data_IF_795417601786
#
_entry.id   IF_795417601786
#
_cell.length_a   1.000
_cell.length_b   1.000
_cell.length_c   1.000
_cell.angle_alpha   90.00
_cell.angle_beta   90.00
_cell.angle_gamma   90.00
#
_symmetry.space_group_name_H-M   'P 1'
#
loop_
_entity.id
_entity.type
_entity.pdbx_description
1 polymer ?
#
# COMPACT_ATOMS: atom_id res chain seq x y z
N UNK A 1 0.56 -6.71 34.39
CA UNK A 1 0.80 -5.74 34.96
C UNK A 1 0.33 -4.41 34.17
N UNK A 2 -0.19 -3.31 34.71
CA UNK A 2 -1.10 -2.03 33.75
C UNK A 2 0.07 -2.12 32.42
N UNK A 3 1.22 -2.05 32.38
CA UNK A 3 2.33 -1.75 31.40
C UNK A 3 2.02 -2.78 30.07
N UNK A 4 1.49 -4.02 30.77
CA UNK A 4 1.77 -4.87 29.35
C UNK A 4 0.27 -5.18 28.36
N UNK A 5 -0.64 -4.25 29.05
CA UNK A 5 -1.70 -3.93 28.72
C UNK A 5 -2.29 -2.69 27.26
N UNK A 6 -0.90 -2.11 27.25
CA UNK A 6 -0.88 -0.67 26.60
C UNK A 6 0.48 -0.87 25.69
N UNK A 7 -0.44 -0.91 23.89
CA UNK A 7 0.73 -1.36 22.86
C UNK A 7 1.30 -0.26 22.55
N UNK A 8 2.96 0.19 22.18
CA UNK A 8 3.17 1.53 22.13
C UNK A 8 2.21 2.26 21.04
N UNK A 9 2.33 3.45 20.74
CA UNK A 9 2.04 4.32 19.52
C UNK A 9 2.04 3.23 18.23
N UNK A 10 3.66 3.34 18.14
CA UNK A 10 3.69 2.77 16.95
C UNK A 10 2.58 0.83 16.51
N UNK A 11 2.76 0.31 17.56
CA UNK A 11 1.84 -0.77 17.63
C UNK A 11 0.22 -0.39 17.19
N UNK A 12 -0.20 0.23 18.19
CA UNK A 12 -1.19 0.71 17.64
C UNK A 12 -1.60 1.36 16.24
N UNK A 13 -1.00 2.08 15.61
CA UNK A 13 -0.68 2.42 14.18
C UNK A 13 -0.65 1.80 13.53
N UNK A 14 0.48 0.16 13.47
CA UNK A 14 0.73 -0.92 12.59
C UNK A 14 -0.94 -1.74 12.38
N UNK A 15 -1.24 -1.91 13.55
CA UNK A 15 -2.57 -2.47 14.23
C UNK A 15 -3.48 -2.24 13.06
N UNK A 16 -3.81 -0.70 13.39
CA UNK A 16 -4.70 0.02 12.79
C UNK A 16 -4.68 -0.10 11.34
N UNK A 17 -3.22 0.11 10.83
CA UNK A 17 -3.04 -0.45 8.90
C UNK A 17 -3.03 -1.55 8.87
N UNK A 18 -3.23 -2.47 9.42
CA UNK A 18 -3.71 -3.97 9.45
C UNK A 18 -4.74 -3.93 9.39
N UNK A 19 -5.67 -3.46 9.99
CA UNK A 19 -7.26 -3.52 10.21
C UNK A 19 -7.74 -2.79 8.55
N UNK A 20 -7.23 -1.89 8.36
CA UNK A 20 -7.75 -1.10 7.07
C UNK A 20 -7.31 -2.00 5.83
N UNK A 21 -6.13 -2.30 6.10
CA UNK A 21 -5.71 -3.10 4.70
C UNK A 21 -6.58 -4.51 4.49
N UNK A 22 -6.70 -5.04 5.44
CA UNK A 22 -7.57 -6.15 5.05
C UNK A 22 -8.79 -5.98 5.00
N UNK A 23 -9.57 -4.87 5.26
CA UNK A 23 -10.94 -4.35 5.23
C UNK A 23 -10.80 -3.91 3.35
N UNK A 24 -9.78 -3.82 3.02
CA UNK A 24 -9.74 -3.01 1.61
C UNK A 24 -9.18 -4.21 0.80
N UNK A 25 -8.84 -5.66 1.03
CA UNK A 25 -8.65 -6.44 0.53
C UNK A 25 -9.81 -7.41 0.56
N UNK A 26 -10.48 -7.53 1.37
CA UNK A 26 -11.46 -8.03 1.38
C UNK A 26 -12.89 -7.67 0.75
N UNK A 27 -12.84 -6.56 0.84
CA UNK A 27 -14.10 -5.55 -0.38
C UNK A 27 -13.15 -6.04 -1.67
N UNK A 28 -12.32 -6.00 -1.90
CA UNK A 28 -11.74 -5.67 -3.37
C UNK A 28 -11.44 -7.54 -4.11
N UNK A 29 -11.59 -8.54 -3.31
CA UNK A 29 -11.64 -9.96 -3.58
C UNK A 29 -13.32 -10.11 -3.61
N UNK A 30 -14.31 -9.69 -2.98
CA UNK A 30 -15.90 -9.95 -3.18
C UNK A 30 -16.17 -8.99 -4.62
N UNK A 31 -15.11 -7.83 -4.98
CA UNK A 31 -15.83 -7.48 -6.16
C UNK A 31 -15.26 -8.06 -7.37
N UNK A 32 -14.23 -8.96 -7.45
CA UNK A 32 -13.20 -9.51 -8.23
C UNK A 32 -13.32 -11.41 -7.88
N UNK A 33 -14.43 -11.87 -7.92
CA UNK A 33 -14.44 -13.27 -7.00
C UNK A 33 -13.83 -13.97 -8.16
N UNK A 34 -13.54 -13.68 -9.34
CA UNK A 34 -12.46 -14.59 -10.50
C UNK A 34 -10.95 -14.68 -9.93
N UNK A 35 -11.06 -13.81 -8.85
CA UNK A 35 -9.57 -13.48 -9.07
C UNK A 35 -9.17 -12.76 -9.60
N UNK A 36 -9.24 -12.03 -10.26
CA UNK A 36 -8.71 -10.86 -10.72
C UNK A 36 -7.41 -10.10 -9.99
N UNK A 37 -6.14 -10.73 -10.68
CA UNK A 37 -5.04 -10.51 -9.87
C UNK A 37 -4.65 -8.63 -9.96
N UNK A 38 -3.36 -8.92 -9.49
CA UNK A 38 -2.72 -7.70 -9.67
C UNK A 38 -2.39 -7.51 -11.41
N UNK A 39 -3.55 -7.50 -12.45
CA UNK A 39 -3.35 -7.27 -13.92
C UNK A 39 -3.93 -5.87 -14.33
N UNK A 40 -3.50 -5.11 -14.11
CA UNK A 40 -3.90 -4.34 -15.40
C UNK A 40 -3.99 -2.55 -13.98
N UNK A 41 -4.65 -1.85 -14.49
CA UNK A 41 -4.99 -0.72 -13.54
C UNK A 41 -5.73 -0.91 -12.52
N UNK A 42 -7.08 -1.72 -12.58
CA UNK A 42 -8.22 -1.43 -11.68
C UNK A 42 -7.58 -2.02 -10.17
N UNK A 43 -6.88 -2.99 -9.92
CA UNK A 43 -5.74 -2.86 -8.90
C UNK A 43 -4.96 -2.01 -8.36
N UNK A 44 -4.50 -1.36 -9.08
CA UNK A 44 -3.55 0.20 -8.52
C UNK A 44 -4.58 1.00 -8.36
N UNK A 45 -5.47 1.36 -8.81
CA UNK A 45 -6.42 2.00 -9.18
C UNK A 45 -7.12 2.48 -7.54
N UNK A 46 -7.75 1.20 -7.37
CA UNK A 46 -8.39 1.00 -6.04
C UNK A 46 -7.84 0.58 -4.93
N UNK A 47 -6.21 0.41 -4.90
CA UNK A 47 -5.68 0.47 -3.55
C UNK A 47 -5.24 2.15 -3.77
N UNK A 48 -5.21 3.11 -4.67
CA UNK A 48 -4.24 4.37 -4.38
C UNK A 48 -5.76 5.06 -3.56
N UNK A 49 -7.17 4.82 -4.15
CA UNK A 49 -8.20 5.53 -4.03
C UNK A 49 -8.27 4.75 -2.34
N UNK A 50 -8.36 3.36 -1.94
CA UNK A 50 -8.33 3.29 -0.41
C UNK A 50 -7.08 4.32 0.28
N UNK A 51 -5.63 4.43 -0.38
CA UNK A 51 -5.18 5.02 0.76
C UNK A 51 -5.55 6.81 0.80
N UNK A 52 -6.13 7.36 -0.31
CA UNK A 52 -6.69 8.68 -0.47
C UNK A 52 -7.84 8.85 0.23
N UNK A 53 -8.99 7.49 0.04
CA UNK A 53 -9.77 7.53 1.45
C UNK A 53 -9.22 7.59 3.01
N UNK A 54 -8.21 7.17 3.14
CA UNK A 54 -7.29 7.09 4.42
C UNK A 54 -6.00 8.29 4.76
N UNK A 55 -6.00 9.16 4.08
CA UNK A 55 -5.12 9.99 3.90
C UNK A 55 -4.65 10.52 5.21
N UNK A 56 -6.14 10.54 6.11
CA UNK A 56 -5.33 11.70 7.45
C UNK A 56 -4.83 10.55 8.22
N UNK A 57 -4.91 9.04 7.87
CA UNK A 57 -4.08 8.18 8.92
C UNK A 57 -2.62 8.22 8.16
N UNK A 58 -2.62 8.51 6.74
CA UNK A 58 -1.45 8.08 5.71
C UNK A 58 -0.35 8.92 6.26
N UNK A 59 -1.49 10.29 6.29
CA UNK A 59 -0.55 11.31 6.59
C UNK A 59 -0.29 11.36 8.12
N UNK A 60 -0.60 11.04 8.90
CA UNK A 60 0.05 11.42 10.29
C UNK A 60 0.83 9.43 10.24
N UNK A 61 1.06 8.74 10.06
CA UNK A 61 1.87 7.82 9.73
C UNK A 61 3.07 8.26 9.46
N UNK A 62 3.32 8.89 8.00
CA UNK A 62 4.18 9.59 7.37
C UNK A 62 4.71 10.71 8.44
N UNK A 63 4.25 11.46 9.00
CA UNK A 63 4.86 12.49 9.68
C UNK A 63 5.28 11.97 10.93
N UNK A 64 4.74 11.18 11.39
CA UNK A 64 5.55 10.52 12.43
C UNK A 64 6.67 9.41 12.26
N UNK A 65 7.11 8.93 11.33
CA UNK A 65 8.35 8.75 10.38
C UNK A 65 8.01 7.21 10.60
N UNK A 66 6.74 7.10 10.25
CA UNK A 66 6.46 5.33 10.44
C UNK A 66 6.03 4.98 9.22
N UNK A 67 6.44 5.34 7.99
CA UNK A 67 5.94 5.28 6.73
C UNK A 67 6.28 3.44 6.20
N UNK A 68 7.74 3.10 6.76
CA UNK A 68 7.58 1.47 6.71
C UNK A 68 6.47 0.80 7.03
N UNK A 69 5.84 1.15 7.52
CA UNK A 69 4.82 0.13 7.64
C UNK A 69 3.90 0.23 6.41
N UNK A 70 3.79 1.18 5.81
CA UNK A 70 3.47 1.42 4.23
C UNK A 70 4.27 0.44 3.22
N UNK A 71 5.45 0.78 3.35
CA UNK A 71 6.60 -0.05 2.19
C UNK A 71 6.19 -1.50 3.10
N UNK A 72 5.67 -2.33 3.94
CA UNK A 72 5.60 -3.61 4.59
C UNK A 72 4.32 -4.08 3.83
N UNK A 73 3.69 -3.72 3.88
CA UNK A 73 2.55 -4.02 3.48
C UNK A 73 2.52 -3.93 2.26
N UNK A 74 2.59 -3.13 1.14
CA UNK A 74 2.62 -3.06 0.04
C UNK A 74 3.71 -4.24 -0.80
N UNK A 75 4.72 -4.71 0.06
CA UNK A 75 5.32 -5.57 -0.47
C UNK A 75 4.86 -7.34 0.01
N UNK A 76 4.28 -6.96 1.30
CA UNK A 76 3.43 -8.32 1.39
C UNK A 76 2.41 -8.65 0.20
N UNK A 77 2.11 -8.07 -0.52
CA UNK A 77 1.47 -8.40 -1.84
C UNK A 77 1.74 -8.97 -2.91
N UNK A 78 2.97 -9.38 -2.41
CA UNK A 78 3.68 -9.56 -3.42
C UNK A 78 4.60 -10.87 -3.36
N UNK A 79 4.64 -12.07 -4.25
CA UNK A 79 4.99 -13.14 -3.91
C UNK A 79 7.01 -12.74 -3.53
N UNK A 80 7.33 -13.14 -2.54
CA UNK A 80 8.96 -12.71 -2.20
C UNK A 80 9.29 -14.41 -2.06
N UNK A 81 8.45 -14.92 -0.99
CA UNK A 81 8.83 -16.19 -0.42
C UNK A 81 10.82 -17.04 -0.92
N UNK A 82 11.34 -17.73 0.11
CA UNK A 82 12.21 -17.97 -0.29
C UNK A 82 12.06 -18.91 -1.32
N UNK A 83 11.05 -19.76 -1.78
CA UNK A 83 10.89 -20.65 -2.79
C UNK A 83 10.08 -20.08 -3.78
N UNK A 84 10.05 -18.66 -3.98
CA UNK A 84 9.87 -18.03 -5.32
C UNK A 84 11.11 -18.11 -6.07
N UNK A 85 11.47 -18.47 -6.82
CA UNK A 85 12.21 -18.14 -8.02
C UNK A 85 12.91 -16.68 -8.21
N UNK A 86 13.79 -16.70 -7.83
CA UNK A 86 14.73 -15.54 -7.63
C UNK A 86 14.61 -14.34 -8.73
N UNK A 87 14.31 -14.45 -9.83
CA UNK A 87 13.73 -13.89 -10.88
C UNK A 87 12.47 -13.30 -10.88
N UNK A 88 11.56 -13.71 -10.44
CA UNK A 88 10.39 -13.26 -10.18
C UNK A 88 10.29 -12.49 -8.65
N UNK A 89 11.39 -13.54 -7.63
CA UNK A 89 11.16 -12.33 -6.80
C UNK A 89 11.99 -10.96 -7.08
N UNK A 90 12.63 -11.59 -7.57
CA UNK A 90 13.79 -9.61 -7.87
C UNK A 90 12.57 -9.15 -8.78
N UNK A 91 11.91 -9.47 -9.92
CA UNK A 91 10.62 -8.50 -9.87
C UNK A 91 9.31 -7.79 -9.19
N UNK A 92 9.22 -9.03 -8.48
CA UNK A 92 8.05 -8.63 -7.64
C UNK A 92 8.94 -7.60 -6.34
N UNK A 93 9.65 -7.55 -6.06
CA UNK A 93 10.31 -6.83 -5.33
C UNK A 93 10.81 -5.56 -5.90
N UNK A 94 10.95 -5.24 -7.00
CA UNK A 94 10.80 -4.24 -8.08
C UNK A 94 9.65 -3.17 -8.06
N UNK A 95 8.79 -4.04 -8.11
CA UNK A 95 7.56 -3.01 -8.19
C UNK A 95 6.51 -3.03 -6.87
N UNK A 96 6.87 -3.80 -5.84
CA UNK A 96 6.25 -3.21 -4.76
C UNK A 96 7.04 -2.06 -4.03
N UNK A 97 8.76 -1.96 -4.71
CA UNK A 97 9.38 -0.72 -4.55
C UNK A 97 9.17 0.57 -4.99
N UNK A 98 8.58 0.29 -5.99
CA UNK A 98 8.25 0.86 -7.29
C UNK A 98 6.75 1.62 -6.96
N UNK A 99 6.07 1.17 -6.26
CA UNK A 99 4.50 1.69 -6.09
C UNK A 99 4.57 2.65 -4.54
N UNK A 100 5.79 1.78 -3.70
CA UNK A 100 5.77 2.38 -2.63
C UNK A 100 6.76 3.81 -2.72
N UNK A 101 7.49 3.93 -3.45
CA UNK A 101 7.71 5.09 -4.57
C UNK A 101 6.73 6.16 -4.51
N UNK A 102 6.20 5.69 -5.31
CA UNK A 102 4.82 6.94 -5.84
C UNK A 102 4.21 7.30 -4.04
N UNK A 103 3.65 6.09 -3.61
CA UNK A 103 2.70 6.21 -2.29
C UNK A 103 3.63 7.18 -1.34
N UNK A 104 5.13 7.14 -1.11
CA UNK A 104 5.52 7.67 -0.29
C UNK A 104 6.04 9.31 -0.64
N UNK A 105 6.03 9.88 -2.26
CA UNK A 105 6.34 11.17 -2.59
C UNK A 105 4.81 11.72 -2.83
N UNK A 106 3.90 10.99 -2.88
CA UNK A 106 2.54 11.22 -2.75
C UNK A 106 2.06 11.71 -1.02
N UNK A 107 2.22 11.06 -0.12
CA UNK A 107 2.46 11.56 1.34
C UNK A 107 3.19 12.82 1.60
N UNK A 108 4.50 12.85 0.97
CA UNK A 108 5.19 13.63 1.53
C UNK A 108 4.64 15.27 0.79
N UNK A 109 3.94 15.32 -0.22
CA UNK A 109 3.13 16.37 -1.40
C UNK A 109 1.78 16.19 -0.29
N UNK A 110 1.36 15.91 0.29
CA UNK A 110 0.06 16.15 1.25
C UNK A 110 -0.94 15.16 0.35
N UNK A 111 -1.05 13.99 -0.14
CA UNK A 111 -1.51 13.80 -1.22
C UNK A 111 -2.75 14.16 -1.55
N UNK A 112 -2.51 15.11 -2.66
CA UNK A 112 -3.20 16.23 -2.88
C UNK A 112 -4.40 15.33 -4.10
N UNK A 113 -3.48 14.35 -5.02
CA UNK A 113 -4.13 13.95 -6.03
C UNK A 113 -5.30 13.28 -5.52
N UNK A 114 -6.33 12.85 -5.89
CA UNK A 114 -7.34 11.84 -6.20
C UNK A 114 -6.55 10.03 -6.67
N UNK A 115 -6.31 8.88 -5.84
CA UNK A 115 -5.88 8.36 -6.60
C UNK A 115 -6.48 7.75 -8.09
N UNK A 116 -7.29 7.91 -8.46
CA UNK A 116 -7.55 7.86 -10.22
C UNK A 116 -6.44 8.65 -10.82
N UNK A 117 -6.46 9.84 -10.37
CA UNK A 117 -5.88 11.38 -11.31
C UNK A 117 -3.78 10.56 -11.09
N UNK A 118 -3.37 10.64 -10.00
CA UNK A 118 -1.98 9.81 -9.76
C UNK A 118 -1.67 8.55 -10.67
N UNK A 119 -2.65 7.87 -10.69
CA UNK A 119 -2.39 6.63 -11.01
C UNK A 119 -2.65 7.14 -13.13
N UNK A 120 -3.14 7.88 -13.20
CA UNK A 120 -3.32 8.16 -14.79
C UNK A 120 -2.10 8.98 -15.10
N UNK A 121 -1.95 10.12 -14.13
CA UNK A 121 -0.02 10.89 -14.14
C UNK A 121 0.74 10.03 -14.45
N UNK A 122 1.14 8.59 -13.80
CA UNK A 122 2.07 7.39 -13.78
C UNK A 122 1.78 6.60 -15.28
N UNK A 123 0.97 6.51 -15.46
CA UNK A 123 1.16 6.04 -16.65
C UNK A 123 1.04 6.91 -17.91
N UNK A 124 0.62 8.07 -17.66
CA UNK A 124 1.45 8.94 -18.58
C UNK A 124 2.95 9.58 -18.56
N UNK A 125 3.69 9.12 -17.62
CA UNK A 125 4.83 9.51 -17.39
C UNK A 125 6.04 8.07 -18.08
N UNK A 126 5.02 6.72 -17.69
CA UNK A 126 5.80 5.73 -19.11
C UNK A 126 5.74 5.94 -19.84
N UNK A 127 4.60 6.72 -20.85
CA UNK A 127 4.65 6.64 -22.41
C UNK A 127 5.38 7.41 -22.99
N UNK A 128 6.71 8.57 -22.49
CA UNK A 128 7.86 9.16 -22.53
C UNK A 128 9.11 8.31 -23.25
#
# INVERSE_FOLDING_TARGET
>A
SFYRNFASKEDVLQQESVRLTDAWKAEFEQAHPDGTPQQGNEWLISLLDFYKEHAAFYLALYHAGLSDIVLETILGYFDRAPETPNALAYLNSAVGYMIYGWIQEWMRRGMQESGTELARMLAESQKT
#
